data_IF_764499125614
#
_entry.id   IF_764499125614
#
_cell.length_a   1.000
_cell.length_b   1.000
_cell.length_c   1.000
_cell.angle_alpha   90.00
_cell.angle_beta   90.00
_cell.angle_gamma   90.00
#
_symmetry.space_group_name_H-M   'P 1'
#
loop_
_entity.id
_entity.type
_entity.pdbx_description
1 polymer ?
#
# COMPACT_ATOMS: atom_id res chain seq x y z
N UNK A 1 14.52 -7.00 23.18
CA UNK A 1 14.60 -7.58 21.71
C UNK A 1 14.71 -5.69 21.20
N UNK A 2 15.49 -5.72 20.52
CA UNK A 2 15.94 -4.10 19.58
C UNK A 2 15.93 -4.90 18.22
N UNK A 3 14.63 -3.68 17.36
CA UNK A 3 14.84 -4.46 16.01
C UNK A 3 14.93 -2.87 15.21
N UNK A 4 16.08 -2.36 14.43
CA UNK A 4 15.81 -1.71 13.12
C UNK A 4 14.90 -1.91 12.21
N UNK A 5 14.51 -0.82 11.98
CA UNK A 5 13.44 -0.68 10.88
C UNK A 5 13.77 0.54 9.84
N UNK A 6 13.74 0.16 8.56
CA UNK A 6 13.93 1.29 7.61
C UNK A 6 13.09 0.81 6.30
N UNK A 7 12.72 2.01 5.35
CA UNK A 7 12.16 1.44 3.81
C UNK A 7 12.98 0.63 3.23
N UNK A 8 12.44 -0.45 2.44
CA UNK A 8 12.21 -1.40 1.55
C UNK A 8 11.94 -1.25 0.07
N UNK A 9 12.28 -1.28 -0.66
CA UNK A 9 11.73 -1.67 -2.25
C UNK A 9 10.73 -2.93 -2.52
N UNK A 10 11.44 -3.88 -1.52
CA UNK A 10 10.04 -5.00 -1.55
C UNK A 10 8.65 -4.88 -0.82
N UNK A 11 7.82 -5.50 -1.71
CA UNK A 11 6.61 -5.59 -0.70
C UNK A 11 6.16 -6.37 0.18
N UNK A 12 7.04 -7.31 0.38
CA UNK A 12 7.19 -8.11 1.56
C UNK A 12 9.03 -8.09 2.42
N UNK A 13 8.37 -8.29 3.55
CA UNK A 13 8.95 -7.85 4.94
C UNK A 13 10.52 -8.42 4.36
N UNK A 14 11.47 -7.59 4.35
CA UNK A 14 13.10 -7.84 4.57
C UNK A 14 13.55 -7.97 5.33
N UNK A 15 14.07 -9.09 5.81
CA UNK A 15 14.06 -9.40 7.43
C UNK A 15 15.44 -9.85 7.43
N UNK A 16 16.02 -9.41 8.04
CA UNK A 16 17.78 -10.07 8.68
C UNK A 16 18.05 -10.50 9.94
N UNK A 17 18.88 -10.99 10.32
CA UNK A 17 19.90 -10.78 12.06
C UNK A 17 21.19 -10.16 11.54
N UNK A 18 21.37 -9.54 12.79
CA UNK A 18 23.25 -9.28 12.91
C UNK A 18 22.69 -8.76 14.60
N UNK A 19 22.65 -10.62 15.44
CA UNK A 19 22.86 -10.74 16.54
C UNK A 19 23.92 -11.23 16.84
N UNK A 20 24.72 -10.50 18.15
CA UNK A 20 26.20 -10.74 18.64
C UNK A 20 26.31 -11.26 19.55
N UNK A 21 27.07 -12.37 20.05
CA UNK A 21 27.12 -12.56 21.36
C UNK A 21 26.23 -13.58 22.10
N UNK A 22 25.31 -14.40 21.14
CA UNK A 22 23.91 -15.31 21.22
C UNK A 22 22.78 -14.62 22.32
N UNK A 23 22.72 -12.75 21.98
CA UNK A 23 21.84 -12.41 22.79
C UNK A 23 20.45 -12.73 22.52
N UNK A 24 19.91 -13.50 21.01
CA UNK A 24 19.01 -14.01 20.92
C UNK A 24 19.56 -15.62 20.85
N UNK A 25 18.65 -16.60 20.87
CA UNK A 25 18.99 -18.14 20.45
C UNK A 25 18.49 -18.21 18.77
N UNK A 26 18.98 -18.93 18.17
CA UNK A 26 19.25 -18.57 16.85
C UNK A 26 17.57 -19.35 16.41
N UNK A 27 17.32 -20.36 17.51
CA UNK A 27 15.77 -21.42 17.55
C UNK A 27 14.85 -20.22 17.35
N UNK A 28 14.93 -18.90 18.24
CA UNK A 28 13.87 -18.29 18.10
C UNK A 28 13.33 -16.92 17.23
N UNK A 29 14.89 -16.70 16.00
CA UNK A 29 14.82 -15.78 15.10
C UNK A 29 13.71 -16.11 14.01
N UNK A 30 13.46 -17.05 13.57
CA UNK A 30 11.86 -17.56 12.94
C UNK A 30 10.46 -16.69 13.71
N UNK A 31 10.58 -16.89 14.93
CA UNK A 31 8.99 -16.70 15.72
C UNK A 31 9.15 -15.02 15.78
N UNK A 32 10.13 -14.07 15.77
CA UNK A 32 10.53 -12.81 15.52
C UNK A 32 10.09 -12.64 14.47
N UNK A 33 10.40 -13.04 13.04
CA UNK A 33 9.98 -12.77 11.89
C UNK A 33 8.65 -12.85 11.87
N UNK A 34 8.22 -14.09 12.29
CA UNK A 34 6.50 -14.14 11.87
C UNK A 34 5.84 -13.18 12.84
N UNK A 35 5.67 -12.75 13.90
CA UNK A 35 5.64 -11.39 14.49
C UNK A 35 5.37 -10.51 13.53
N UNK A 36 6.10 -10.11 13.11
CA UNK A 36 6.38 -8.76 12.47
C UNK A 36 5.74 -8.99 11.01
N UNK A 37 5.58 -10.22 10.54
CA UNK A 37 4.89 -10.30 9.50
C UNK A 37 3.13 -10.35 10.01
N UNK A 38 2.88 -10.77 11.06
CA UNK A 38 1.58 -11.07 11.57
C UNK A 38 1.31 -9.19 11.62
N UNK A 39 1.95 -8.63 12.29
CA UNK A 39 1.98 -7.26 12.42
C UNK A 39 1.77 -6.28 11.30
N UNK A 40 2.37 -6.67 9.97
CA UNK A 40 2.19 -6.19 8.93
C UNK A 40 0.96 -6.39 8.13
N UNK A 41 0.23 -7.15 8.64
CA UNK A 41 -1.22 -7.62 7.96
C UNK A 41 -2.19 -6.28 8.38
N UNK A 42 -1.74 -5.66 9.57
CA UNK A 42 -2.55 -4.86 10.40
C UNK A 42 -1.56 -3.73 10.77
N UNK A 43 -1.56 -2.86 9.87
CA UNK A 43 -0.65 -1.12 10.22
C UNK A 43 -0.98 -0.32 11.21
N UNK A 44 -0.34 0.37 11.45
CA UNK A 44 -0.80 1.31 13.30
C UNK A 44 -1.61 2.50 12.35
N UNK A 45 -2.05 2.98 11.01
CA UNK A 45 -2.57 4.04 10.71
C UNK A 45 -3.73 4.16 10.46
N UNK A 46 -3.89 3.38 9.75
CA UNK A 46 -5.71 2.60 9.20
C UNK A 46 -5.91 1.27 9.14
N UNK A 47 -4.94 0.39 9.86
CA UNK A 47 -5.23 -1.16 9.77
C UNK A 47 -4.85 -1.58 8.64
N UNK A 48 -3.80 -0.87 7.40
CA UNK A 48 -4.10 -1.16 6.40
C UNK A 48 -2.72 -2.34 6.19
N UNK A 49 -2.34 -3.12 5.94
CA UNK A 49 -1.44 -4.10 5.26
C UNK A 49 0.16 -3.14 5.01
N UNK A 50 0.85 -3.05 6.01
CA UNK A 50 2.14 -2.75 5.42
C UNK A 50 3.19 -3.12 4.79
N UNK A 51 3.91 -2.99 4.05
CA UNK A 51 4.55 -2.56 2.59
C UNK A 51 5.86 -1.84 2.65
N UNK A 52 6.95 -2.88 2.28
CA UNK A 52 7.96 -1.93 1.73
C UNK A 52 9.05 -1.77 3.16
N UNK A 53 8.81 -2.67 4.02
CA UNK A 53 9.50 -2.72 5.40
C UNK A 53 10.65 -3.71 5.42
N UNK A 54 11.67 -2.73 6.02
CA UNK A 54 12.99 -3.99 6.30
C UNK A 54 12.71 -3.67 7.53
N UNK A 55 13.12 -5.04 8.10
CA UNK A 55 13.63 -5.13 9.60
C UNK A 55 14.87 -5.89 10.02
N UNK A 56 15.62 -5.06 10.95
CA UNK A 56 17.04 -5.83 11.13
C UNK A 56 17.00 -6.21 12.64
N UNK A 57 17.39 -7.76 12.79
CA UNK A 57 17.11 -8.05 14.75
C UNK A 57 18.49 -8.00 15.12
N UNK A 58 19.01 -6.80 16.13
CA UNK A 58 20.55 -6.52 16.35
C UNK A 58 20.79 -7.05 17.63
N UNK A 59 19.64 -7.04 18.78
CA UNK A 59 19.96 -7.59 20.13
C UNK A 59 18.93 -7.65 20.66
N UNK A 60 18.75 -8.33 21.87
CA UNK A 60 17.90 -8.60 22.65
C UNK A 60 18.25 -9.19 23.99
N UNK A 61 17.28 -10.04 24.96
CA UNK A 61 17.58 -10.67 26.03
C UNK A 61 16.93 -12.25 25.94
N UNK A 62 17.37 -13.00 26.88
CA UNK A 62 17.21 -14.07 26.97
C UNK A 62 17.03 -14.94 27.87
N UNK A 63 16.09 -15.30 28.53
CA UNK A 63 16.12 -15.90 30.37
C UNK A 63 15.53 -17.75 29.75
N UNK A 64 16.05 -18.55 30.59
CA UNK A 64 16.10 -19.83 29.89
C UNK A 64 14.87 -20.41 30.89
N UNK A 65 13.89 -19.85 31.59
CA UNK A 65 12.70 -19.81 32.17
C UNK A 65 11.37 -19.31 31.28
N UNK A 66 11.80 -17.98 31.36
CA UNK A 66 10.40 -17.17 30.73
C UNK A 66 10.36 -16.85 29.01
N UNK A 67 11.50 -17.25 28.35
CA UNK A 67 11.80 -17.04 26.74
C UNK A 67 11.45 -18.36 26.22
N UNK A 68 10.15 -18.31 25.59
CA UNK A 68 9.51 -19.08 24.42
C UNK A 68 9.25 -18.33 23.14
N UNK A 69 8.63 -18.97 21.72
CA UNK A 69 8.51 -18.89 20.95
C UNK A 69 7.18 -17.48 20.69
N UNK A 70 6.18 -17.66 22.01
CA UNK A 70 5.21 -16.62 21.64
C UNK A 70 5.58 -15.50 22.35
N UNK A 71 6.55 -15.37 23.64
CA UNK A 71 6.93 -14.50 24.02
C UNK A 71 8.00 -13.56 23.12
N UNK A 72 8.98 -14.19 22.27
CA UNK A 72 9.42 -13.32 21.20
C UNK A 72 8.44 -13.08 20.15
N UNK A 73 7.65 -13.60 19.67
CA UNK A 73 6.53 -12.96 18.62
C UNK A 73 5.25 -11.99 19.02
N UNK A 74 5.65 -11.95 20.64
CA UNK A 74 4.70 -11.06 20.95
C UNK A 74 5.59 -9.73 21.52
N UNK A 75 6.72 -10.03 21.52
CA UNK A 75 7.79 -8.79 22.18
C UNK A 75 8.11 -7.88 20.11
N UNK A 76 8.40 -9.24 19.27
CA UNK A 76 8.37 -8.59 18.19
C UNK A 76 7.59 -7.46 17.70
N UNK A 77 5.97 -7.92 17.81
CA UNK A 77 4.77 -6.94 17.47
C UNK A 77 4.46 -5.75 18.43
N UNK A 78 5.39 -5.96 19.80
CA UNK A 78 5.58 -4.37 20.84
C UNK A 78 6.83 -3.72 19.82
N UNK A 79 7.39 -4.10 19.17
CA UNK A 79 8.79 -3.58 18.90
C UNK A 79 8.46 -2.95 17.72
N UNK A 80 7.56 -3.98 16.68
CA UNK A 80 6.80 -3.14 15.49
C UNK A 80 5.78 -2.22 15.67
N UNK A 81 4.96 -1.68 16.81
CA UNK A 81 3.87 -1.22 16.82
C UNK A 81 4.73 0.50 17.18
N UNK A 82 5.76 0.47 18.15
CA UNK A 82 6.56 1.21 18.54
C UNK A 82 7.26 1.84 17.03
N UNK A 83 8.49 1.46 17.00
CA UNK A 83 8.99 1.61 16.08
C UNK A 83 8.24 2.10 14.23
N UNK A 84 7.24 1.89 14.00
CA UNK A 84 6.38 2.07 12.91
C UNK A 84 5.85 3.70 13.12
N UNK A 85 5.41 3.57 14.33
CA UNK A 85 4.96 4.84 14.95
C UNK A 85 6.15 6.04 14.71
N UNK A 86 7.60 5.50 15.48
CA UNK A 86 8.48 6.51 15.40
C UNK A 86 9.01 7.05 13.74
N UNK A 87 8.57 5.88 12.98
CA UNK A 87 9.65 6.00 11.66
C UNK A 87 8.80 6.45 10.49
N UNK A 88 7.22 7.18 10.89
CA UNK A 88 6.71 8.57 10.33
C UNK A 88 6.07 7.71 9.44
N UNK A 89 5.45 6.78 9.03
CA UNK A 89 4.86 5.88 8.02
C UNK A 89 3.46 6.36 7.42
N UNK A 90 3.29 6.62 6.44
CA UNK A 90 2.36 7.23 5.30
C UNK A 90 1.58 6.11 4.96
N UNK A 91 0.62 6.50 4.26
CA UNK A 91 -0.21 6.02 3.24
C UNK A 91 -0.53 5.98 1.92
N UNK A 92 -0.14 4.58 1.65
CA UNK A 92 0.26 4.21 -0.12
C UNK A 92 -1.01 4.14 -0.87
N UNK A 93 -1.80 4.15 -1.83
CA UNK A 93 -3.25 3.92 -2.90
C UNK A 93 -2.45 2.97 -3.94
N UNK A 94 -3.10 2.40 -4.23
CA UNK A 94 -3.01 2.21 -5.66
C UNK A 94 -3.06 2.83 -6.90
N UNK A 95 -2.20 3.04 -8.13
CA UNK A 95 -1.95 3.68 -9.22
C UNK A 95 -2.01 2.52 -10.79
N UNK A 96 -3.39 2.79 -10.95
CA UNK A 96 -4.08 2.20 -11.93
C UNK A 96 -3.42 2.73 -13.43
N UNK A 97 -2.82 1.82 -14.16
CA UNK A 97 -2.46 2.29 -15.47
C UNK A 97 -4.62 2.61 -16.24
N UNK A 98 -4.32 3.22 -16.87
CA UNK A 98 -5.32 2.93 -18.18
C UNK A 98 -5.30 3.07 -19.51
N UNK A 99 -6.20 2.58 -20.33
CA UNK A 99 -6.22 2.51 -21.94
C UNK A 99 -7.56 2.60 -22.24
N UNK A 100 -8.43 3.66 -22.84
CA UNK A 100 -9.51 4.15 -22.64
C UNK A 100 -9.62 4.59 -24.04
N UNK A 101 -10.67 3.91 -24.82
CA UNK A 101 -10.80 3.35 -26.21
C UNK A 101 -12.01 4.21 -26.20
N UNK A 102 -12.50 5.35 -27.00
CA UNK A 102 -13.50 6.40 -27.27
C UNK A 102 -13.55 6.55 -28.54
N UNK A 103 -14.77 7.14 -29.35
CA UNK A 103 -14.84 8.05 -30.75
C UNK A 103 -14.25 9.54 -30.29
N UNK A 104 -13.77 10.02 -30.71
CA UNK A 104 -13.33 11.43 -30.95
C UNK A 104 -13.77 12.40 -30.60
N UNK A 105 -15.37 11.92 -30.82
CA UNK A 105 -16.21 12.97 -30.34
C UNK A 105 -16.72 12.92 -28.43
N UNK A 106 -15.83 12.01 -28.28
CA UNK A 106 -16.21 11.91 -26.21
C UNK A 106 -15.04 11.92 -25.72
N UNK A 107 -13.92 12.32 -26.67
CA UNK A 107 -12.70 12.74 -25.74
C UNK A 107 -12.43 13.38 -24.76
N UNK A 108 -12.64 14.60 -25.52
CA UNK A 108 -13.43 16.01 -24.21
C UNK A 108 -13.56 15.60 -23.29
N UNK A 109 -14.74 14.88 -23.22
CA UNK A 109 -15.42 14.59 -21.63
C UNK A 109 -15.12 13.41 -21.34
N UNK A 110 -14.24 12.32 -21.44
CA UNK A 110 -13.14 11.57 -20.80
C UNK A 110 -12.27 12.18 -19.98
N UNK A 111 -11.61 13.07 -21.37
CA UNK A 111 -10.25 13.72 -20.51
C UNK A 111 -10.71 14.53 -19.23
N UNK A 112 -12.05 15.34 -19.16
CA UNK A 112 -12.30 16.28 -18.41
C UNK A 112 -12.78 15.04 -16.82
N UNK A 113 -13.61 13.71 -16.99
CA UNK A 113 -13.97 12.99 -15.74
C UNK A 113 -12.64 12.76 -15.62
N UNK A 114 -11.97 12.08 -16.22
CA UNK A 114 -10.07 11.51 -15.57
C UNK A 114 -9.74 12.37 -14.88
N UNK A 115 -9.67 13.74 -15.04
CA UNK A 115 -9.17 14.69 -14.06
C UNK A 115 -9.86 15.10 -12.80
N UNK A 116 -11.03 15.26 -12.83
CA UNK A 116 -12.24 15.11 -11.77
C UNK A 116 -11.93 13.66 -10.32
N UNK A 117 -11.21 12.51 -11.43
CA UNK A 117 -10.83 11.16 -10.87
C UNK A 117 -9.39 11.56 -10.02
N UNK A 118 -8.57 12.52 -10.37
CA UNK A 118 -7.25 12.64 -10.02
C UNK A 118 -6.82 12.25 -10.60
N UNK A 119 -7.37 11.78 -12.07
CA UNK A 119 -6.32 11.02 -13.25
C UNK A 119 -5.40 11.88 -13.85
N UNK A 120 -3.49 11.44 -14.01
CA UNK A 120 -2.86 12.47 -14.67
C UNK A 120 -3.36 11.43 -16.20
N UNK A 121 -3.39 12.72 -17.29
CA UNK A 121 -3.10 12.23 -19.06
C UNK A 121 -1.82 11.86 -19.15
N UNK A 122 -1.30 10.52 -19.84
CA UNK A 122 -0.25 10.24 -20.05
C UNK A 122 -0.07 10.29 -21.23
N UNK A 123 -1.02 10.57 -22.49
CA UNK A 123 -1.10 10.84 -23.66
C UNK A 123 -2.28 10.36 -24.60
N UNK A 124 -2.44 10.69 -25.75
CA UNK A 124 -3.53 9.97 -26.76
C UNK A 124 -2.79 9.49 -28.36
N UNK A 125 -3.63 8.46 -28.67
CA UNK A 125 -3.25 7.92 -29.80
C UNK A 125 -3.91 7.73 -30.61
N UNK A 126 -4.30 7.87 -32.01
CA UNK A 126 -5.31 7.80 -33.01
C UNK A 126 -5.45 6.22 -33.21
N UNK A 127 -6.92 5.50 -33.65
CA UNK A 127 -6.49 4.29 -34.00
C UNK A 127 -6.91 4.14 -34.89
N UNK A 128 -6.44 3.09 -35.80
CA UNK A 128 -7.02 2.43 -37.18
C UNK A 128 -8.58 2.61 -37.68
N UNK A 129 -9.67 2.44 -36.02
CA UNK A 129 -10.85 2.47 -36.43
C UNK A 129 -11.31 3.77 -36.70
N UNK A 130 -10.23 4.93 -36.05
CA UNK A 130 -11.08 6.28 -36.28
C UNK A 130 -11.62 6.58 -34.72
N UNK A 131 -11.31 5.44 -33.69
CA UNK A 131 -11.49 5.53 -32.08
C UNK A 131 -10.10 6.57 -31.81
N UNK A 132 -10.05 7.13 -30.42
CA UNK A 132 -9.05 7.39 -30.07
C UNK A 132 -9.11 6.42 -28.78
N UNK A 133 -7.20 6.60 -28.44
CA UNK A 133 -7.20 5.41 -27.45
C UNK A 133 -6.38 7.09 -26.49
N UNK A 134 -6.83 7.05 -24.99
CA UNK A 134 -6.69 7.93 -23.99
C UNK A 134 -5.59 6.85 -23.20
N UNK A 135 -4.37 7.51 -22.50
CA UNK A 135 -3.31 7.04 -21.86
C UNK A 135 -3.70 7.35 -20.68
N UNK A 136 -4.15 6.93 -19.62
CA UNK A 136 -3.89 8.07 -17.99
C UNK A 136 -3.34 7.06 -17.08
N UNK A 137 -3.31 7.54 -15.71
CA UNK A 137 -2.89 7.04 -14.64
C UNK A 137 -4.23 7.50 -13.79
N UNK A 138 -4.56 6.73 -12.73
CA UNK A 138 -5.61 7.10 -11.95
C UNK A 138 -5.49 6.47 -10.69
N UNK A 139 -5.97 7.07 -9.74
CA UNK A 139 -6.06 6.29 -8.10
C UNK A 139 -7.11 5.32 -8.19
N UNK A 140 -7.15 3.89 -7.94
CA UNK A 140 -8.07 3.12 -7.63
C UNK A 140 -9.47 3.29 -7.29
N UNK A 141 -9.28 3.43 -5.92
CA UNK A 141 -10.36 3.90 -5.40
C UNK A 141 -11.52 5.00 -5.64
N UNK A 142 -10.63 5.82 -6.98
CA UNK A 142 -11.58 6.72 -7.88
C UNK A 142 -12.33 6.56 -9.17
N UNK A 143 -11.74 4.87 -9.31
CA UNK A 143 -12.39 3.89 -10.48
C UNK A 143 -13.74 3.02 -10.24
N UNK A 144 -14.29 2.95 -9.21
CA UNK A 144 -15.24 2.06 -8.63
C UNK A 144 -16.42 2.10 -9.47
N UNK A 145 -16.97 3.06 -9.88
CA UNK A 145 -17.78 3.79 -10.90
C UNK A 145 -17.69 4.00 -12.57
N UNK A 146 -16.85 3.66 -12.51
CA UNK A 146 -15.51 4.33 -13.89
C UNK A 146 -16.17 3.89 -14.74
N UNK A 147 -16.75 2.13 -15.33
CA UNK A 147 -16.90 1.64 -16.20
C UNK A 147 -18.71 1.74 -16.82
N UNK A 148 -19.40 2.26 -15.66
CA UNK A 148 -20.51 3.04 -15.85
C UNK A 148 -20.92 4.16 -16.26
N UNK A 149 -20.06 4.94 -15.67
CA UNK A 149 -19.68 6.70 -15.82
C UNK A 149 -19.05 6.65 -17.34
N UNK A 150 -18.47 5.54 -18.07
CA UNK A 150 -17.94 5.82 -19.32
C UNK A 150 -18.86 5.51 -20.36
N UNK A 151 -19.45 4.08 -20.00
CA UNK A 151 -20.69 3.78 -20.96
C UNK A 151 -21.55 5.33 -20.66
N UNK A 152 -22.01 5.33 -20.11
CA UNK A 152 -23.10 6.73 -19.62
C UNK A 152 -22.85 7.89 -20.33
N UNK A 153 -21.61 8.29 -20.79
CA UNK A 153 -20.43 9.39 -21.31
C UNK A 153 -20.52 9.10 -22.45
N UNK A 154 -20.53 7.88 -22.89
CA UNK A 154 -19.73 7.65 -24.61
C UNK A 154 -21.09 6.77 -25.34
N UNK A 155 -22.57 6.70 -24.41
CA UNK A 155 -23.33 5.62 -25.14
C UNK A 155 -23.16 4.83 -25.54
N UNK A 156 -22.81 3.81 -24.46
CA UNK A 156 -22.21 2.47 -24.86
C UNK A 156 -20.72 2.20 -25.86
N UNK A 157 -19.99 3.33 -26.50
CA UNK A 157 -19.16 2.83 -27.01
C UNK A 157 -17.92 3.30 -26.80
N UNK A 158 -17.27 3.48 -25.16
CA UNK A 158 -16.61 3.60 -24.81
C UNK A 158 -16.12 2.37 -23.93
N UNK A 159 -14.73 1.88 -24.42
CA UNK A 159 -13.92 0.74 -23.44
C UNK A 159 -12.72 1.35 -22.63
N UNK A 160 -12.19 0.11 -21.63
CA UNK A 160 -11.21 0.83 -21.25
C UNK A 160 -10.14 -0.81 -20.81
N UNK A 161 -9.10 -0.78 -20.26
CA UNK A 161 -8.65 -1.88 -19.98
C UNK A 161 -7.58 -1.21 -18.77
N UNK A 162 -7.59 -1.31 -17.45
CA UNK A 162 -7.12 -0.69 -16.89
C UNK A 162 -5.67 -2.40 -15.34
N UNK A 163 -4.67 -1.70 -15.48
CA UNK A 163 -3.64 -2.32 -14.65
C UNK A 163 -2.76 -1.93 -13.36
N UNK A 164 -2.15 -2.95 -12.98
CA UNK A 164 -1.30 -1.90 -11.55
C UNK A 164 -0.07 -1.52 -12.52
N UNK A 165 -0.06 -0.37 -11.93
CA UNK A 165 0.98 0.59 -11.90
C UNK A 165 2.30 0.74 -10.73
N UNK A 166 1.46 1.25 -9.50
CA UNK A 166 2.55 1.52 -8.77
C UNK A 166 1.36 1.63 -7.38
N UNK A 167 2.40 1.60 -6.10
CA UNK A 167 1.74 2.30 -5.05
C UNK A 167 2.19 3.52 -4.95
N UNK A 168 1.54 4.90 -4.88
CA UNK A 168 1.34 6.13 -4.48
C UNK A 168 1.02 6.82 -3.16
N UNK A 169 2.10 7.40 -2.61
CA UNK A 169 1.66 8.31 -1.01
C UNK A 169 0.30 9.16 -1.05
N UNK A 170 -0.77 8.55 -0.62
CA UNK A 170 -2.44 9.41 -0.61
C UNK A 170 -2.27 10.94 -0.25
N UNK A 171 -2.89 11.97 -0.94
CA UNK A 171 -2.24 13.09 -0.33
C UNK A 171 -2.87 13.21 1.04
N UNK A 172 -1.96 14.09 2.22
CA UNK A 172 -1.95 13.94 2.97
C UNK A 172 -3.22 14.72 3.53
N UNK A 173 -4.39 15.57 3.09
CA UNK A 173 -5.62 15.82 3.05
C UNK A 173 -6.54 14.26 3.51
N UNK A 174 -5.85 13.92 2.24
CA UNK A 174 -7.35 12.44 2.19
C UNK A 174 -6.64 11.35 3.41
N UNK A 175 -5.04 11.43 3.47
CA UNK A 175 -4.87 10.03 4.45
C UNK A 175 -5.27 10.63 5.73
N UNK A 176 -4.77 12.22 6.41
CA UNK A 176 -6.15 12.50 7.61
C UNK A 176 -7.18 11.94 8.11
N UNK A 177 -8.38 12.21 6.94
CA UNK A 177 -9.22 11.74 6.98
C UNK A 177 -9.51 10.32 7.14
N UNK A 178 -8.91 9.26 5.88
CA UNK A 178 -9.03 7.83 6.58
C UNK A 178 -8.71 7.63 7.91
N UNK A 179 -7.62 8.05 8.06
CA UNK A 179 -7.12 7.73 9.53
C UNK A 179 -7.59 8.27 10.85
N UNK A 180 -8.27 9.53 10.66
CA UNK A 180 -10.07 9.86 11.75
C UNK A 180 -10.66 8.91 11.32
N UNK A 181 -11.08 9.11 10.36
CA UNK A 181 -12.45 7.55 10.10
C UNK A 181 -11.91 5.96 10.78
N UNK A 182 -10.85 5.70 10.49
CA UNK A 182 -10.55 4.28 11.18
C UNK A 182 -10.57 4.69 12.41
N UNK A 183 -10.22 5.50 13.26
CA UNK A 183 -10.05 5.63 14.51
C UNK A 183 -11.18 5.85 15.19
N UNK A 184 -12.30 6.01 14.78
CA UNK A 184 -13.46 6.33 14.81
C UNK A 184 -14.31 5.10 14.78
N UNK A 185 -13.93 4.12 14.12
CA UNK A 185 -14.55 3.03 13.76
C UNK A 185 -13.69 2.08 15.08
N UNK A 186 -12.84 2.42 15.36
CA UNK A 186 -12.36 0.94 16.48
C UNK A 186 -12.35 1.58 17.95
N UNK A 187 -13.35 3.05 18.25
CA UNK A 187 -13.41 2.88 19.52
C UNK A 187 -15.43 2.80 19.83
N UNK A 188 -15.74 2.44 18.65
CA UNK A 188 -17.29 1.65 18.66
C UNK A 188 -16.86 -0.08 19.52
#
# INVERSE_FOLDING_TARGET
>A
MHIKFSPSTEERLEFSEELFGGSVPKNYVPAVEKGLLECMEKGPLAGCKCVNVKAVLYDGSYHDVDSNEVSFKLAAGIAFRKGMVEANPCLLEPIMHMEIYVPDDYMGDVMGDMNKRRGKILGMEPQASGDQKLLAEAPQAELFDYALVLRSMTQGRGTFEMSFERYQEVPKAMADKIIAEHQASEEK
#
